data_IF_290503687709
#
_entry.id   IF_290503687709
#
_cell.length_a   1.000
_cell.length_b   1.000
_cell.length_c   1.000
_cell.angle_alpha   90.00
_cell.angle_beta   90.00
_cell.angle_gamma   90.00
#
_symmetry.space_group_name_H-M   'P 1'
#
loop_
_entity.id
_entity.type
_entity.pdbx_description
1 polymer ?
#
# COMPACT_ATOMS: atom_id res chain seq x y z
N UNK A 1 6.87 34.73 11.26
CA UNK A 1 7.42 33.80 10.43
C UNK A 1 6.73 32.26 10.62
N UNK A 2 5.88 31.80 9.45
CA UNK A 2 5.41 30.12 9.88
C UNK A 2 6.12 29.62 8.97
N UNK A 3 7.15 28.71 9.34
CA UNK A 3 8.03 27.69 8.47
C UNK A 3 7.31 26.61 8.18
N UNK A 4 6.13 25.88 8.41
CA UNK A 4 5.64 24.73 8.20
C UNK A 4 6.05 24.45 6.97
N UNK A 5 6.92 24.39 6.49
CA UNK A 5 7.05 23.09 5.14
C UNK A 5 5.51 22.30 4.93
N UNK A 6 5.34 22.87 3.42
CA UNK A 6 4.60 21.85 2.44
C UNK A 6 5.53 20.54 2.45
N UNK A 7 4.85 19.91 2.94
CA UNK A 7 5.06 18.12 2.43
C UNK A 7 3.87 17.86 2.21
N UNK A 8 3.48 18.12 1.10
CA UNK A 8 1.92 17.73 0.49
C UNK A 8 1.55 16.33 0.21
N UNK A 9 0.98 15.40 0.80
CA UNK A 9 0.45 14.27 0.72
C UNK A 9 0.24 13.50 -0.85
N UNK A 10 0.88 14.60 -1.53
CA UNK A 10 0.66 13.97 -2.63
C UNK A 10 2.35 13.20 -3.13
N UNK A 11 3.19 12.96 -2.55
CA UNK A 11 4.46 12.55 -2.56
C UNK A 11 4.99 11.00 -2.53
N UNK A 12 3.47 10.31 -2.12
CA UNK A 12 3.39 8.64 -1.42
C UNK A 12 2.58 8.17 -2.39
N UNK A 13 1.60 8.78 -3.34
CA UNK A 13 0.95 8.46 -4.14
C UNK A 13 2.19 8.50 -5.89
N UNK A 14 2.88 9.85 -5.96
CA UNK A 14 3.49 10.03 -7.12
C UNK A 14 4.91 9.08 -7.08
N UNK A 15 5.63 8.38 -5.82
CA UNK A 15 6.82 7.52 -6.06
C UNK A 15 6.01 6.38 -6.38
N UNK A 16 5.16 5.54 -6.91
CA UNK A 16 4.56 4.61 -7.51
C UNK A 16 4.37 5.29 -9.61
N UNK A 17 4.45 6.31 -9.47
CA UNK A 17 3.85 6.90 -10.61
C UNK A 17 5.25 7.50 -11.37
N UNK A 18 5.94 8.62 -10.78
CA UNK A 18 7.27 9.01 -11.06
C UNK A 18 8.38 8.15 -11.02
N UNK A 19 8.59 6.66 -10.78
CA UNK A 19 9.56 5.98 -11.36
C UNK A 19 9.98 6.27 -12.71
N UNK A 20 9.29 6.49 -13.68
CA UNK A 20 8.78 6.02 -14.91
C UNK A 20 9.11 7.10 -15.96
N UNK A 21 9.96 8.88 -15.25
CA UNK A 21 10.34 9.76 -16.55
C UNK A 21 11.54 10.54 -15.90
N UNK A 22 12.33 9.93 -16.65
CA UNK A 22 13.59 11.06 -17.10
C UNK A 22 15.27 11.18 -16.38
N UNK A 23 16.21 10.89 -17.61
CA UNK A 23 17.22 10.65 -17.17
C UNK A 23 18.43 11.00 -16.91
N UNK A 24 20.02 10.47 -16.89
CA UNK A 24 21.46 11.28 -16.67
C UNK A 24 21.68 11.81 -15.55
N UNK A 25 22.39 11.52 -14.33
CA UNK A 25 24.43 11.52 -15.18
C UNK A 25 25.37 10.71 -14.25
N UNK A 26 26.45 10.16 -14.94
CA UNK A 26 27.44 9.30 -14.30
C UNK A 26 28.09 9.70 -13.28
N UNK A 27 29.19 8.89 -12.68
CA UNK A 27 30.04 8.10 -13.60
C UNK A 27 30.18 7.13 -12.88
N UNK A 28 30.38 5.30 -13.39
CA UNK A 28 31.05 4.00 -12.82
C UNK A 28 32.29 3.91 -13.04
N UNK A 29 33.29 2.85 -12.85
CA UNK A 29 33.39 1.57 -13.12
C UNK A 29 33.70 0.60 -11.97
N UNK A 30 33.65 -0.74 -11.80
CA UNK A 30 33.89 -2.05 -12.85
C UNK A 30 33.15 -3.73 -12.61
N UNK A 31 33.31 -4.22 -13.95
CA UNK A 31 32.72 -5.57 -14.35
C UNK A 31 33.66 -6.45 -13.26
N UNK A 32 33.57 -8.21 -13.80
CA UNK A 32 33.24 -8.80 -15.06
C UNK A 32 32.17 -10.66 -14.43
N UNK A 33 31.74 -10.36 -15.65
CA UNK A 33 31.54 -11.91 -16.28
C UNK A 33 31.04 -13.27 -15.85
N UNK A 34 30.47 -13.83 -16.59
CA UNK A 34 29.71 -14.83 -16.88
C UNK A 34 30.73 -16.76 -16.94
N UNK A 35 29.66 -17.23 -16.22
CA UNK A 35 29.56 -18.83 -17.38
C UNK A 35 28.49 -19.64 -16.13
N UNK A 36 27.89 -20.91 -16.92
CA UNK A 36 27.36 -21.89 -15.93
C UNK A 36 26.99 -22.97 -17.97
N UNK A 37 26.25 -24.03 -17.48
CA UNK A 37 26.35 -25.25 -16.37
C UNK A 37 26.31 -26.48 -17.09
N UNK A 38 26.59 -27.30 -15.89
CA UNK A 38 26.17 -28.67 -16.04
C UNK A 38 25.77 -28.96 -14.56
N UNK A 39 24.80 -29.97 -14.75
CA UNK A 39 23.94 -30.19 -13.86
C UNK A 39 23.46 -31.81 -12.76
N UNK A 40 24.33 -31.68 -11.39
CA UNK A 40 23.67 -32.85 -10.36
C UNK A 40 22.87 -32.19 -9.30
N UNK A 41 21.56 -33.71 -9.50
CA UNK A 41 21.05 -33.79 -8.83
C UNK A 41 21.02 -34.07 -7.18
N UNK A 42 20.81 -33.30 -6.89
CA UNK A 42 20.30 -33.86 -4.93
C UNK A 42 18.85 -33.86 -4.60
N UNK A 43 18.07 -34.48 -4.43
CA UNK A 43 16.79 -34.84 -3.65
C UNK A 43 16.85 -33.59 -2.42
N UNK A 44 15.93 -33.08 -2.60
CA UNK A 44 15.62 -32.32 -1.23
C UNK A 44 14.49 -31.55 -1.11
N UNK A 45 13.93 -32.02 0.26
CA UNK A 45 12.80 -32.22 1.19
C UNK A 45 12.10 -31.17 -0.19
N UNK A 46 10.32 -31.06 -0.02
CA UNK A 46 9.59 -29.99 -0.11
C UNK A 46 9.34 -28.83 0.35
N UNK A 47 10.47 -28.13 0.56
CA UNK A 47 10.64 -26.56 0.78
C UNK A 47 9.50 -25.83 -0.33
N UNK A 48 8.23 -25.20 0.01
CA UNK A 48 7.50 -24.14 -1.06
C UNK A 48 8.20 -24.05 -1.87
N UNK A 49 8.09 -24.31 -3.00
CA UNK A 49 8.82 -23.92 -4.16
C UNK A 49 8.96 -22.03 -4.54
N UNK A 50 9.89 -21.71 -4.16
CA UNK A 50 9.80 -20.04 -4.57
C UNK A 50 9.36 -19.85 -5.69
N UNK A 51 8.68 -18.86 -5.90
CA UNK A 51 8.06 -18.29 -7.23
C UNK A 51 9.28 -17.72 -7.31
N UNK A 52 9.10 -18.05 -9.43
CA UNK A 52 10.39 -17.65 -9.95
C UNK A 52 10.21 -15.83 -10.26
N UNK A 53 11.01 -15.63 -10.58
CA UNK A 53 11.19 -14.53 -11.01
C UNK A 53 10.32 -13.96 -11.72
N UNK A 54 10.16 -14.06 -13.14
CA UNK A 54 8.81 -14.06 -13.85
C UNK A 54 7.62 -14.53 -13.33
N UNK A 55 7.10 -15.19 -12.19
CA UNK A 55 6.14 -15.31 -11.76
C UNK A 55 5.95 -13.93 -10.83
N UNK A 56 6.92 -13.76 -9.85
CA UNK A 56 6.57 -12.60 -8.77
C UNK A 56 6.58 -11.40 -9.56
N UNK A 57 7.24 -10.65 -10.76
CA UNK A 57 6.56 -9.95 -11.38
C UNK A 57 5.64 -10.11 -12.07
N UNK A 58 4.98 -11.19 -12.69
CA UNK A 58 2.96 -11.49 -12.91
C UNK A 58 2.69 -10.98 -11.86
N UNK A 59 2.96 -11.44 -10.93
CA UNK A 59 1.76 -11.00 -9.57
C UNK A 59 1.51 -9.78 -9.22
N UNK A 60 3.39 -9.54 -9.29
CA UNK A 60 3.46 -7.65 -9.14
C UNK A 60 2.71 -6.53 -9.48
N UNK A 61 2.48 -7.59 -11.12
CA UNK A 61 2.04 -6.72 -12.16
C UNK A 61 0.31 -5.96 -12.15
N UNK A 62 -0.14 -7.60 -11.70
CA UNK A 62 -1.63 -7.90 -11.04
C UNK A 62 -1.62 -6.71 -9.98
N UNK A 63 -1.60 -6.90 -9.02
CA UNK A 63 -1.31 -5.67 -7.92
C UNK A 63 -1.27 -4.35 -8.31
N UNK A 64 -0.43 -4.35 -9.65
CA UNK A 64 -0.68 -2.62 -9.78
C UNK A 64 -2.01 -2.71 -10.65
N UNK A 65 -2.33 -3.05 -11.04
CA UNK A 65 -3.66 -3.11 -11.94
C UNK A 65 -4.45 -2.80 -11.42
N UNK A 66 -4.76 -3.72 -10.29
CA UNK A 66 -5.95 -4.38 -8.85
C UNK A 66 -5.82 -2.62 -8.35
N UNK A 67 -4.65 -1.87 -8.01
CA UNK A 67 -4.54 -0.54 -7.20
C UNK A 67 -5.01 0.45 -8.29
N UNK A 68 -4.68 0.74 -9.81
CA UNK A 68 -4.80 1.67 -10.49
C UNK A 68 -6.74 1.19 -10.59
N UNK A 69 -6.97 0.06 -11.13
CA UNK A 69 -8.70 0.39 -10.64
C UNK A 69 -9.31 0.84 -9.27
N UNK A 70 -8.85 0.25 -8.43
CA UNK A 70 -9.36 0.99 -7.20
C UNK A 70 -9.22 2.41 -6.86
N UNK A 71 -8.59 3.53 -7.70
CA UNK A 71 -7.40 4.35 -7.10
C UNK A 71 -8.68 5.67 -7.30
N UNK A 72 -9.30 5.58 -8.38
CA UNK A 72 -10.81 6.35 -8.27
C UNK A 72 -11.95 6.21 -7.35
N UNK A 73 -11.93 5.07 -6.77
CA UNK A 73 -12.86 4.62 -6.17
C UNK A 73 -12.80 5.04 -5.13
N UNK A 74 -11.82 4.70 -4.16
CA UNK A 74 -11.13 5.41 -3.17
C UNK A 74 -10.46 6.68 -3.05
N UNK A 75 -10.34 7.58 -4.28
CA UNK A 75 -10.28 9.12 -3.87
C UNK A 75 -12.19 9.70 -3.77
N UNK A 76 -12.83 8.78 -4.76
CA UNK A 76 -14.15 9.05 -4.68
C UNK A 76 -15.05 9.00 -3.32
N UNK A 77 -14.88 7.91 -2.81
CA UNK A 77 -15.30 7.51 -1.45
C UNK A 77 -14.80 8.67 -0.49
N UNK A 78 -13.34 8.91 -0.48
CA UNK A 78 -12.59 9.93 0.69
C UNK A 78 -13.44 11.48 0.55
N UNK A 79 -13.39 11.92 -0.65
CA UNK A 79 -14.01 13.31 -1.16
C UNK A 79 -15.33 13.02 -0.48
N UNK A 80 -16.37 11.92 -0.98
CA UNK A 80 -17.57 11.48 -0.20
C UNK A 80 -17.90 11.88 1.34
N UNK A 81 -17.00 11.20 1.57
CA UNK A 81 -16.70 10.57 3.45
C UNK A 81 -16.53 12.23 3.62
N UNK A 82 -15.71 13.29 3.50
CA UNK A 82 -15.62 14.39 3.74
C UNK A 82 -16.74 15.31 3.64
N UNK A 83 -17.27 15.27 2.88
CA UNK A 83 -18.32 15.75 2.26
C UNK A 83 -19.57 15.63 3.48
N UNK A 84 -19.77 14.29 3.06
CA UNK A 84 -20.74 13.93 4.54
C UNK A 84 -20.56 14.44 5.81
N UNK A 85 -19.16 14.18 5.84
CA UNK A 85 -19.21 14.52 7.54
C UNK A 85 -19.01 15.77 7.84
N UNK A 86 -18.78 17.02 6.61
CA UNK A 86 -18.67 18.10 6.78
C UNK A 86 -20.49 18.82 6.96
N UNK A 87 -21.36 18.36 6.29
CA UNK A 87 -22.44 18.49 6.03
C UNK A 87 -23.36 17.97 7.69
N UNK A 88 -22.88 16.54 8.03
CA UNK A 88 -23.46 15.89 9.35
C UNK A 88 -23.38 17.17 10.50
N UNK A 89 -21.54 17.74 10.74
CA UNK A 89 -21.68 18.44 11.70
C UNK A 89 -22.30 19.35 11.98
N UNK A 90 -22.08 20.45 10.81
CA UNK A 90 -23.06 21.24 10.37
C UNK A 90 -24.75 21.62 10.76
N UNK A 91 -24.95 20.06 10.55
CA UNK A 91 -26.11 20.20 10.88
C UNK A 91 -26.18 19.60 12.23
N UNK A 92 -25.53 19.07 13.20
CA UNK A 92 -25.03 18.73 14.55
C UNK A 92 -26.16 17.11 14.55
N UNK A 93 -26.23 16.16 13.15
CA UNK A 93 -26.63 15.01 13.29
C UNK A 93 -25.37 14.18 13.26
N UNK A 94 -25.57 13.69 14.79
CA UNK A 94 -24.56 12.25 14.83
C UNK A 94 -25.13 11.22 14.00
N UNK A 95 -26.36 10.81 13.43
CA UNK A 95 -26.75 9.58 13.13
C UNK A 95 -26.15 9.98 11.57
N UNK A 96 -26.47 10.93 11.13
CA UNK A 96 -25.53 11.56 9.55
C UNK A 96 -23.84 10.97 9.93
N UNK A 97 -23.38 11.20 10.55
CA UNK A 97 -21.74 11.17 10.69
C UNK A 97 -22.02 9.65 10.83
N UNK A 98 -22.40 8.97 11.57
CA UNK A 98 -22.09 7.39 11.35
C UNK A 98 -22.65 7.00 10.15
N UNK A 99 -23.75 7.38 9.62
CA UNK A 99 -24.38 6.67 8.04
C UNK A 99 -22.92 7.06 7.21
N UNK A 100 -22.07 7.97 7.29
CA UNK A 100 -20.74 8.83 6.23
C UNK A 100 -20.19 7.62 6.37
N UNK A 101 -19.80 7.59 7.90
CA UNK A 101 -18.56 6.45 8.22
C UNK A 101 -19.01 4.97 7.90
N UNK A 102 -20.18 4.47 8.46
CA UNK A 102 -20.45 3.20 7.04
C UNK A 102 -20.93 3.02 5.78
N UNK A 103 -21.14 4.37 5.60
CA UNK A 103 -21.36 3.96 3.94
C UNK A 103 -19.63 3.74 3.06
N UNK A 104 -18.47 4.94 4.21
CA UNK A 104 -17.42 4.60 3.38
C UNK A 104 -16.79 3.43 3.80
N UNK A 105 -17.08 2.90 4.95
CA UNK A 105 -16.25 1.55 5.66
C UNK A 105 -16.68 0.77 4.71
N UNK A 106 -18.29 0.13 4.10
CA UNK A 106 -18.25 -0.53 3.15
C UNK A 106 -17.50 -0.61 1.95
N UNK A 107 -17.43 0.79 1.79
CA UNK A 107 -16.41 0.92 0.44
C UNK A 107 -14.81 0.33 0.24
N UNK A 108 -14.45 0.25 1.89
CA UNK A 108 -13.26 -0.66 2.65
C UNK A 108 -13.54 -1.65 2.70
N UNK A 109 -14.35 -2.42 2.94
CA UNK A 109 -14.77 -3.69 3.11
C UNK A 109 -15.00 -4.40 1.16
N UNK A 110 -15.44 -3.47 0.37
CA UNK A 110 -15.62 -4.06 -0.99
C UNK A 110 -14.33 -4.13 -1.46
N UNK A 111 -13.58 -3.29 -0.88
CA UNK A 111 -12.33 -2.94 -1.92
C UNK A 111 -11.32 -4.49 -1.22
N UNK A 112 -10.99 -4.56 0.22
CA UNK A 112 -11.04 -5.78 0.74
C UNK A 112 -11.50 -7.14 0.18
N UNK A 113 -12.82 -7.21 -0.19
CA UNK A 113 -13.01 -8.67 -0.65
C UNK A 113 -12.45 -8.27 -2.37
N UNK A 114 -12.34 -7.01 -2.99
CA UNK A 114 -11.69 -7.29 -4.47
C UNK A 114 -10.08 -7.57 -4.38
N UNK A 115 -9.17 -7.09 -3.19
CA UNK A 115 -7.89 -7.32 -2.95
C UNK A 115 -7.65 -9.11 -2.82
N UNK A 116 -9.10 -9.60 -1.89
CA UNK A 116 -8.90 -11.01 -1.35
C UNK A 116 -9.14 -12.26 -3.22
N UNK A 117 -10.04 -11.57 -4.00
CA UNK A 117 -9.85 -12.11 -5.04
C UNK A 117 -8.70 -12.00 -6.17
N UNK A 118 -8.01 -11.23 -5.60
CA UNK A 118 -6.77 -10.97 -6.58
C UNK A 118 -5.64 -12.17 -6.09
N UNK A 119 -5.30 -13.61 -7.42
CA UNK A 119 -4.60 -14.45 -6.86
C UNK A 119 -3.20 -14.12 -6.81
N UNK A 120 -2.72 -14.46 -5.94
CA UNK A 120 -1.00 -14.04 -6.71
C UNK A 120 -0.32 -15.22 -5.63
N UNK A 121 1.02 -15.61 -6.08
CA UNK A 121 1.60 -16.96 -6.03
C UNK A 121 2.97 -16.58 -4.85
N UNK A 122 3.37 -15.68 -5.12
CA UNK A 122 4.44 -14.94 -5.13
C UNK A 122 4.51 -14.57 -3.12
N UNK A 123 5.38 -15.21 -2.56
CA UNK A 123 5.21 -14.88 -1.20
C UNK A 123 5.55 -13.16 -0.69
N UNK A 124 6.30 -12.74 -1.54
CA UNK A 124 6.58 -11.27 -1.29
C UNK A 124 5.21 -10.45 -1.46
N UNK A 125 4.80 -10.67 -2.98
CA UNK A 125 3.52 -10.25 -3.45
C UNK A 125 2.64 -10.16 -2.51
N UNK A 126 2.03 -11.49 -2.17
CA UNK A 126 1.25 -11.83 -1.09
C UNK A 126 1.65 -10.60 0.28
N UNK A 127 2.38 -10.95 0.51
CA UNK A 127 3.25 -10.14 2.13
C UNK A 127 2.08 -8.69 1.72
N UNK A 128 2.40 -8.13 0.51
CA UNK A 128 2.05 -6.67 0.47
C UNK A 128 0.70 -6.62 0.24
N UNK A 129 -0.19 -7.59 -0.10
CA UNK A 129 -1.62 -7.80 -0.31
C UNK A 129 -2.23 -7.90 1.01
N UNK A 130 -1.80 -8.29 1.77
CA UNK A 130 -1.70 -8.96 3.21
C UNK A 130 -1.66 -7.59 3.97
N UNK A 131 -0.55 -6.78 3.92
CA UNK A 131 -0.62 -5.45 4.61
C UNK A 131 -1.98 -4.26 3.75
N UNK A 132 -1.79 -4.23 2.33
CA UNK A 132 -2.35 -3.53 2.34
C UNK A 132 -4.15 -3.72 2.68
N UNK A 133 -4.66 -5.35 2.85
CA UNK A 133 -5.98 -5.75 3.56
C UNK A 133 -5.50 -5.35 5.63
N UNK A 134 -4.66 -5.46 5.90
CA UNK A 134 -4.26 -5.13 7.16
C UNK A 134 -4.74 -3.04 7.43
N UNK A 135 -3.53 -2.54 6.62
CA UNK A 135 -3.53 -0.91 6.74
C UNK A 135 -5.59 -0.28 6.51
N UNK A 136 -6.13 -1.07 5.37
CA UNK A 136 -7.34 -0.57 4.77
C UNK A 136 -8.44 -1.28 6.38
N UNK A 137 -8.35 -2.41 7.18
CA UNK A 137 -9.15 -2.67 8.19
C UNK A 137 -8.61 -2.07 9.36
N UNK A 138 -7.37 -1.48 9.92
CA UNK A 138 -7.15 -0.84 10.98
C UNK A 138 -7.78 0.54 10.23
N UNK A 139 -7.29 1.08 9.10
CA UNK A 139 -8.12 2.88 8.84
C UNK A 139 -9.75 2.64 9.52
N UNK A 140 -10.09 1.50 9.00
CA UNK A 140 -11.83 1.32 9.00
C UNK A 140 -12.10 1.17 10.34
N UNK A 141 -11.64 0.99 11.08
CA UNK A 141 -11.88 0.44 12.74
C UNK A 141 -11.68 1.26 13.44
N UNK A 142 -10.30 2.34 13.26
CA UNK A 142 -10.11 3.83 13.66
C UNK A 142 -11.02 4.56 13.57
N UNK A 143 -11.63 4.84 12.23
CA UNK A 143 -12.61 5.58 11.71
C UNK A 143 -14.11 5.48 12.73
N UNK A 144 -14.36 4.10 13.01
CA UNK A 144 -15.50 4.18 13.88
C UNK A 144 -15.13 3.89 15.25
N UNK A 145 -14.09 3.60 15.90
CA UNK A 145 -13.65 4.15 17.19
C UNK A 145 -13.45 5.58 18.07
N UNK A 146 -13.37 6.32 16.21
CA UNK A 146 -12.84 7.72 16.50
C UNK A 146 -14.81 8.35 16.86
N UNK A 147 -15.47 7.68 15.71
CA UNK A 147 -16.82 8.14 16.10
C UNK A 147 -17.35 7.41 17.42
N UNK A 148 -17.17 6.87 18.13
CA UNK A 148 -17.45 6.04 19.19
C UNK A 148 -17.19 7.11 20.80
N UNK A 149 -15.51 7.26 20.40
CA UNK A 149 -14.79 8.15 21.17
C UNK A 149 -15.85 9.51 21.28
N UNK A 150 -15.91 10.05 20.86
CA UNK A 150 -16.52 11.46 20.65
C UNK A 150 -17.96 11.48 20.67
N UNK A 151 -18.69 10.87 20.57
CA UNK A 151 -20.26 10.48 20.74
C UNK A 151 -20.48 9.87 22.29
N UNK A 152 -19.62 8.83 23.01
CA UNK A 152 -19.20 8.48 24.01
C UNK A 152 -19.03 8.43 24.91
N UNK A 153 -19.18 8.46 25.96
CA UNK A 153 -17.66 8.64 27.33
C UNK A 153 -16.71 7.56 27.48
N UNK A 154 -15.82 8.05 26.93
CA UNK A 154 -14.91 6.52 27.07
C UNK A 154 -13.93 6.50 27.82
N UNK A 155 -14.10 5.00 27.61
CA UNK A 155 -13.31 4.74 29.06
C UNK A 155 -11.79 4.80 28.74
N UNK A 156 -10.72 4.55 30.17
CA UNK A 156 -9.39 4.38 29.99
C UNK A 156 -8.86 3.02 28.92
N UNK A 157 -9.67 2.49 29.02
CA UNK A 157 -9.60 0.89 28.07
C UNK A 157 -9.37 1.05 26.73
N UNK A 158 -10.57 2.11 26.36
CA UNK A 158 -11.07 2.16 25.43
C UNK A 158 -10.12 3.51 24.82
N UNK A 159 -9.50 4.00 25.23
CA UNK A 159 -8.61 4.60 24.56
C UNK A 159 -7.04 4.44 24.51
N UNK A 160 -6.67 3.57 25.47
CA UNK A 160 -5.37 2.76 25.25
C UNK A 160 -5.80 2.00 23.83
N UNK A 161 -6.97 1.28 24.16
CA UNK A 161 -6.78 0.13 22.74
C UNK A 161 -7.14 1.17 21.37
N UNK A 162 -7.38 2.52 21.00
CA UNK A 162 -7.36 3.57 20.56
C UNK A 162 -5.97 3.50 20.47
N UNK A 163 -5.08 3.96 20.61
CA UNK A 163 -4.22 4.02 20.63
C UNK A 163 -2.73 3.01 20.28
N UNK A 164 -3.53 1.80 20.96
CA UNK A 164 -2.50 1.02 20.16
C UNK A 164 -2.77 0.68 18.48
N UNK A 165 -4.39 0.70 18.65
CA UNK A 165 -4.47 0.28 17.17
C UNK A 165 -4.08 1.72 16.02
N UNK A 166 -3.97 2.94 16.62
CA UNK A 166 -2.91 3.98 16.10
C UNK A 166 -1.54 3.23 15.66
N UNK A 167 -0.77 3.73 16.56
CA UNK A 167 0.20 2.73 16.30
C UNK A 167 0.50 1.42 15.74
N UNK A 168 -0.08 0.51 15.48
CA UNK A 168 -0.44 -0.55 14.74
C UNK A 168 -0.68 -0.01 13.14
N UNK A 169 -1.63 1.03 13.19
CA UNK A 169 -1.88 1.56 11.52
C UNK A 169 -0.31 1.93 10.88
N UNK A 170 0.10 2.76 12.01
CA UNK A 170 1.30 3.70 11.26
C UNK A 170 2.71 2.44 11.03
N UNK A 171 2.72 1.11 11.82
CA UNK A 171 3.92 0.27 11.72
C UNK A 171 3.46 -0.58 10.57
N UNK A 172 2.09 -0.74 10.41
CA UNK A 172 1.42 -1.59 9.10
C UNK A 172 1.91 -0.77 7.81
N UNK A 173 1.46 0.81 8.01
CA UNK A 173 2.00 1.87 6.72
C UNK A 173 3.27 1.73 6.64
N UNK A 174 4.08 2.32 7.92
CA UNK A 174 5.66 1.98 7.27
C UNK A 174 5.87 0.45 6.90
N UNK A 175 6.08 -0.43 7.20
CA UNK A 175 6.03 -1.36 6.60
C UNK A 175 5.39 -2.04 5.36
N UNK A 176 4.30 -1.50 4.58
CA UNK A 176 3.84 -1.94 3.20
C UNK A 176 4.32 -0.67 2.35
N UNK A 177 5.12 0.63 3.29
CA UNK A 177 5.90 1.58 1.90
C UNK A 177 6.95 0.59 2.12
N UNK A 178 8.03 0.23 3.05
CA UNK A 178 9.25 -0.37 2.69
C UNK A 178 9.16 -1.38 1.52
N UNK A 179 8.23 -2.25 2.34
CA UNK A 179 8.41 -3.61 0.99
C UNK A 179 7.87 -3.10 -0.09
N UNK A 180 6.65 -2.63 -0.16
CA UNK A 180 6.27 -2.03 -1.83
C UNK A 180 7.35 -1.50 -2.32
N UNK A 181 8.20 -0.45 -1.65
CA UNK A 181 8.96 -0.17 -2.33
C UNK A 181 10.64 -0.93 -2.46
N UNK A 182 10.47 -1.77 -1.90
CA UNK A 182 11.89 -2.72 -2.21
C UNK A 182 11.52 -3.46 -3.14
N UNK A 183 10.10 -3.84 -3.85
CA UNK A 183 8.93 -5.04 -4.68
C UNK A 183 8.90 -3.74 -6.11
N UNK A 184 9.17 -2.43 -5.76
CA UNK A 184 9.01 -1.59 -6.92
C UNK A 184 10.50 -1.57 -7.27
N UNK A 185 11.62 -1.19 -6.84
CA UNK A 185 12.56 -1.45 -6.98
C UNK A 185 13.09 -2.47 -7.89
N UNK A 186 12.59 -3.50 -7.28
CA UNK A 186 13.23 -5.36 -8.04
C UNK A 186 12.92 -5.25 -9.17
N UNK A 187 11.67 -4.73 -9.65
CA UNK A 187 11.16 -4.75 -10.81
C UNK A 187 11.06 -3.25 -12.06
N UNK A 188 11.97 -2.62 -11.06
CA UNK A 188 11.90 -1.14 -12.07
C UNK A 188 13.15 -1.63 -13.62
N UNK A 189 12.55 -1.06 -14.45
CA UNK A 189 13.32 -1.57 -16.01
C UNK A 189 15.01 -1.11 -15.70
N UNK A 190 15.66 -2.03 -16.15
CA UNK A 190 16.88 -1.75 -16.41
C UNK A 190 17.45 -0.70 -17.09
N UNK A 191 18.18 0.42 -16.18
CA UNK A 191 18.55 1.75 -16.95
C UNK A 191 19.28 1.15 -18.11
N UNK A 192 18.93 1.56 -19.20
CA UNK A 192 19.41 1.28 -20.79
C UNK A 192 21.04 1.55 -20.36
N UNK A 193 21.56 0.37 -20.97
CA UNK A 193 23.49 0.04 -21.18
C UNK A 193 24.09 1.54 -22.02
N UNK A 194 24.27 2.07 -21.55
CA UNK A 194 25.31 3.13 -21.74
C UNK A 194 26.15 3.14 -23.26
N UNK A 195 25.99 3.64 -24.45
CA UNK A 195 26.45 2.64 -25.36
C UNK A 195 27.87 2.62 -25.56
N UNK A 196 28.93 1.77 -26.10
CA UNK A 196 29.91 1.39 -26.39
C UNK A 196 30.44 2.57 -27.01
N UNK A 197 31.44 3.23 -26.58
CA UNK A 197 32.26 3.96 -27.40
C UNK A 197 33.41 3.53 -27.94
N UNK A 198 33.39 3.38 -29.43
CA UNK A 198 33.71 3.13 -30.56
C UNK A 198 34.97 3.80 -30.05
#
# INVERSE_FOLDING_TARGET
MNKFTKISATTLFALFLTACDKPADKPAPAKTETTQPAPEAKQEAAKPAEATPAQEQADYNKLLEWNTQQTQAQMAAQQKLQSDLTAAVQAKDDKKIEEAIKTFNKTIEDTIVSLDKLEVASPSVKSIKDQNKEVLTLSSELLVDQLNLATKAPTEEQTKAHQAKVEKLQAAVAKLQKDGADLAQKFAPAAPAAPAAK
#
